data_IF_053999024671
#
_entry.id   IF_053999024671
#
_cell.length_a   1.000
_cell.length_b   1.000
_cell.length_c   1.000
_cell.angle_alpha   90.00
_cell.angle_beta   90.00
_cell.angle_gamma   90.00
#
_symmetry.space_group_name_H-M   'P 1'
#
loop_
_entity.id
_entity.type
_entity.pdbx_description
1 polymer ?
#
# COMPACT_ATOMS: atom_id res chain seq x y z
N UNK A 1 -18.14 23.49 3.44
CA UNK A 1 -18.25 22.42 3.16
C UNK A 1 -17.63 21.70 3.53
N UNK A 2 -17.57 21.27 4.49
CA UNK A 2 -16.66 20.43 5.12
C UNK A 2 -17.33 19.45 6.20
N UNK A 3 -18.41 18.42 6.47
CA UNK A 3 -18.95 17.92 7.32
C UNK A 3 -18.43 16.67 7.64
N UNK A 4 -18.90 15.92 8.35
CA UNK A 4 -18.44 14.36 8.73
C UNK A 4 -18.45 13.39 7.30
N UNK A 5 -18.95 14.07 5.98
CA UNK A 5 -18.64 13.64 4.81
C UNK A 5 -17.53 13.79 4.27
N UNK A 6 -16.41 14.46 4.31
CA UNK A 6 -15.36 15.26 4.09
C UNK A 6 -14.60 13.72 5.09
N UNK A 7 -14.72 13.92 6.14
CA UNK A 7 -13.99 13.15 6.90
C UNK A 7 -13.64 11.38 6.69
N UNK A 8 -15.06 10.76 6.44
CA UNK A 8 -15.11 10.23 6.16
C UNK A 8 -14.43 9.29 4.49
N UNK A 9 -14.26 10.69 3.40
CA UNK A 9 -13.51 11.00 2.23
C UNK A 9 -12.12 10.47 2.98
N UNK A 10 -11.74 11.29 3.58
CA UNK A 10 -10.19 11.12 3.43
C UNK A 10 -9.70 10.34 4.70
N UNK A 11 -10.68 9.85 5.35
CA UNK A 11 -10.43 8.57 6.21
C UNK A 11 -10.23 6.77 4.95
N UNK A 12 -10.85 7.11 3.83
CA UNK A 12 -10.75 6.00 3.01
C UNK A 12 -9.78 6.16 1.98
N UNK A 13 -9.67 7.36 1.80
CA UNK A 13 -8.61 7.95 0.99
C UNK A 13 -7.29 7.40 1.75
N UNK A 14 -6.92 8.04 2.87
CA UNK A 14 -5.95 7.46 3.68
C UNK A 14 -6.00 6.24 3.82
N UNK A 15 -6.77 5.25 4.39
CA UNK A 15 -6.81 4.17 4.42
C UNK A 15 -6.43 3.25 2.92
N UNK A 16 -6.70 3.16 1.88
CA UNK A 16 -6.75 2.81 0.59
C UNK A 16 -5.32 3.37 0.19
N UNK A 17 -4.50 4.52 0.62
CA UNK A 17 -3.01 4.66 0.43
C UNK A 17 -2.07 3.89 1.29
N UNK A 18 -2.55 4.26 2.96
CA UNK A 18 -2.38 3.16 3.92
C UNK A 18 -1.76 1.46 3.89
N UNK A 19 -3.24 1.13 2.78
CA UNK A 19 -2.95 -0.45 2.57
C UNK A 19 -1.93 -0.69 1.17
N UNK A 20 -1.45 0.22 0.53
CA UNK A 20 -0.53 0.16 -0.04
C UNK A 20 0.97 -0.01 0.11
N UNK A 21 0.89 0.96 1.41
CA UNK A 21 2.52 1.43 2.19
C UNK A 21 2.41 -0.10 3.22
N UNK A 22 1.36 -0.85 3.47
CA UNK A 22 1.37 -1.90 4.72
C UNK A 22 0.91 -1.23 6.04
N UNK A 23 0.63 0.23 6.14
CA UNK A 23 0.28 0.51 7.57
C UNK A 23 -0.85 0.73 7.34
N UNK A 24 -1.90 1.39 8.47
CA UNK A 24 -3.41 1.25 8.62
C UNK A 24 -3.97 2.60 7.94
N UNK A 25 -3.17 3.58 7.96
CA UNK A 25 -3.64 4.70 7.45
C UNK A 25 -1.70 5.39 6.92
N UNK A 26 -1.94 6.04 5.43
CA UNK A 26 -0.69 6.46 5.18
C UNK A 26 -1.53 7.77 4.03
N UNK A 27 -0.79 8.95 4.40
CA UNK A 27 -0.77 10.46 3.60
C UNK A 27 -0.36 9.88 1.68
N UNK A 28 -0.95 9.74 0.78
CA UNK A 28 -0.20 10.06 -0.45
C UNK A 28 0.66 11.74 -1.05
N UNK A 29 1.36 11.78 -1.68
CA UNK A 29 2.39 12.20 -2.09
C UNK A 29 2.15 12.11 -3.43
N UNK A 30 2.09 13.28 -4.29
CA UNK A 30 2.35 12.91 -5.94
C UNK A 30 3.79 13.39 -6.37
N UNK A 31 5.13 13.48 -6.55
CA UNK A 31 6.27 13.39 -6.94
C UNK A 31 6.39 13.54 -7.84
N UNK A 32 7.28 14.35 -9.09
CA UNK A 32 7.73 13.78 -9.95
C UNK A 32 8.94 13.32 -10.57
N UNK A 33 9.50 13.29 -9.06
CA UNK A 33 11.02 12.72 -9.18
C UNK A 33 9.98 11.22 -8.01
N UNK A 34 10.82 10.36 -8.07
CA UNK A 34 10.95 9.18 -6.63
C UNK A 34 11.61 9.47 -5.72
N UNK A 35 11.74 10.22 -5.33
CA UNK A 35 12.44 10.84 -4.24
C UNK A 35 12.49 10.06 -2.88
N UNK A 36 11.62 9.27 -2.47
CA UNK A 36 11.47 8.08 -1.06
C UNK A 36 12.46 6.71 -1.04
N UNK A 37 13.44 7.60 -1.99
CA UNK A 37 14.30 5.63 -2.20
C UNK A 37 16.14 6.44 -1.90
N UNK A 38 16.33 7.71 -1.88
CA UNK A 38 17.72 7.91 -2.17
C UNK A 38 18.40 8.16 -0.51
N UNK A 39 17.62 8.31 0.88
CA UNK A 39 17.93 8.82 2.08
C UNK A 39 17.38 7.44 3.06
N UNK A 40 16.71 6.89 3.08
CA UNK A 40 16.03 5.96 3.44
C UNK A 40 16.60 4.29 3.28
N UNK A 41 17.54 3.32 4.29
CA UNK A 41 17.41 2.69 3.89
C UNK A 41 16.62 1.26 3.71
N UNK A 42 16.78 0.68 2.80
CA UNK A 42 15.46 0.08 2.32
C UNK A 42 15.55 -1.81 2.86
N UNK A 43 14.55 -2.16 3.38
CA UNK A 43 15.31 -3.75 4.19
C UNK A 43 14.98 -4.28 2.42
N UNK A 44 15.78 -5.41 2.58
CA UNK A 44 15.85 -6.63 1.52
C UNK A 44 14.48 -6.94 1.35
N UNK A 45 13.38 -7.08 2.17
CA UNK A 45 12.24 -7.59 2.59
C UNK A 45 11.50 -6.63 0.96
N UNK A 46 11.56 -5.13 1.57
CA UNK A 46 10.76 -3.91 0.96
C UNK A 46 11.49 -4.01 -0.55
N UNK A 47 12.52 -4.53 -1.29
CA UNK A 47 13.15 -4.50 -2.20
C UNK A 47 12.12 -5.36 -2.94
N UNK A 48 11.98 -6.81 -2.54
CA UNK A 48 11.68 -7.84 -3.10
C UNK A 48 10.01 -7.31 -3.33
N UNK A 49 8.97 -7.50 -2.36
CA UNK A 49 7.97 -6.86 -2.73
C UNK A 49 7.94 -5.38 -3.47
N UNK A 50 9.04 -4.10 -3.68
CA UNK A 50 8.55 -4.11 -5.11
C UNK A 50 9.06 -4.33 -6.11
N UNK A 51 9.43 -5.18 -6.69
CA UNK A 51 9.50 -6.18 -7.73
C UNK A 51 8.91 -7.03 -7.69
N UNK A 52 8.11 -7.46 -6.98
CA UNK A 52 6.84 -8.29 -7.19
C UNK A 52 5.57 -7.68 -8.23
N UNK A 53 5.37 -8.71 -9.05
CA UNK A 53 4.11 -8.56 -9.81
C UNK A 53 2.76 -9.01 -9.10
N UNK A 54 1.90 -8.10 -9.55
CA UNK A 54 0.37 -8.77 -8.62
C UNK A 54 0.11 -10.52 -8.72
N UNK A 55 0.76 -10.65 -10.13
CA UNK A 55 0.03 -12.46 -10.15
C UNK A 55 0.91 -13.10 -9.07
N UNK A 56 2.15 -12.99 -8.71
CA UNK A 56 3.02 -13.54 -7.53
C UNK A 56 2.51 -13.21 -6.21
N UNK A 57 2.36 -11.98 -6.11
CA UNK A 57 1.37 -11.65 -4.63
C UNK A 57 -0.16 -12.42 -4.44
N UNK A 58 -0.67 -12.40 -5.60
CA UNK A 58 -1.79 -13.04 -5.30
C UNK A 58 -1.46 -14.89 -5.33
N UNK A 59 -0.65 -15.51 -5.48
CA UNK A 59 -0.18 -16.75 -5.42
C UNK A 59 0.32 -16.96 -4.10
N UNK A 60 0.38 -15.96 -3.72
CA UNK A 60 1.24 -16.28 -2.15
C UNK A 60 -0.07 -16.42 -0.98
N UNK A 61 -0.88 -15.23 -1.20
CA UNK A 61 -1.99 -14.76 -0.25
C UNK A 61 -2.75 -15.68 -0.52
N UNK A 62 -3.57 -16.39 -1.65
CA UNK A 62 -3.84 -17.40 -2.40
C UNK A 62 -3.86 -18.84 -1.95
N UNK A 63 -4.45 -18.98 -0.42
CA UNK A 63 -4.67 -20.53 0.04
C UNK A 63 -5.67 -21.00 -0.61
N UNK A 64 -5.96 -21.77 -1.39
CA UNK A 64 -6.93 -23.00 -1.65
C UNK A 64 -7.43 -23.68 -0.34
N UNK A 65 -8.22 -23.58 0.18
CA UNK A 65 -9.42 -24.48 0.98
C UNK A 65 -9.59 -25.99 0.12
N UNK A 66 -8.67 -26.83 0.15
CA UNK A 66 -9.27 -28.11 0.15
C UNK A 66 -10.71 -28.52 0.51
N UNK A 67 -11.68 -29.09 -0.11
CA UNK A 67 -12.78 -29.10 -0.04
C UNK A 67 -12.76 -30.15 -0.56
N UNK A 68 -12.91 -31.58 0.65
CA UNK A 68 -13.13 -33.10 0.17
C UNK A 68 -14.79 -32.98 -0.21
#
# INVERSE_FOLDING_TARGET
YGGAYARKRIETSDGAMGMAGGVPYAEAFISLHAETHYLLPVSQYALNNARESDHERIRRVSFRVQVD
#
